data_IF_242091969033
#
_entry.id   IF_242091969033
#
_cell.length_a   1.000
_cell.length_b   1.000
_cell.length_c   1.000
_cell.angle_alpha   90.00
_cell.angle_beta   90.00
_cell.angle_gamma   90.00
#
_symmetry.space_group_name_H-M   'P 1'
#
loop_
_entity.id
_entity.type
_entity.pdbx_description
1 polymer ?
#
# COMPACT_ATOMS: atom_id res chain seq x y z
N UNK A 1 -21.12 -21.36 7.93
CA UNK A 1 -19.50 -21.63 8.57
C UNK A 1 -18.75 -19.99 8.22
N UNK A 2 -17.88 -19.97 8.96
CA UNK A 2 -16.88 -18.68 9.08
C UNK A 2 -15.90 -19.39 8.26
N UNK A 3 -15.28 -18.93 6.96
CA UNK A 3 -14.18 -19.48 6.64
C UNK A 3 -12.71 -19.37 6.98
N UNK A 4 -12.34 -20.39 7.09
CA UNK A 4 -10.96 -20.13 7.55
C UNK A 4 -9.95 -20.70 6.47
N UNK A 5 -8.75 -19.79 6.94
CA UNK A 5 -7.66 -20.13 6.12
C UNK A 5 -6.44 -21.42 5.68
N UNK A 6 -7.13 -22.62 6.48
CA UNK A 6 -7.15 -23.97 6.47
C UNK A 6 -8.04 -24.33 5.61
N UNK A 7 -9.09 -24.21 5.37
CA UNK A 7 -10.03 -24.38 3.82
C UNK A 7 -9.61 -24.55 2.76
N UNK A 8 -10.66 -25.61 2.36
CA UNK A 8 -10.34 -25.37 0.55
C UNK A 8 -10.70 -24.71 -0.13
N UNK A 9 -10.44 -24.09 -0.99
CA UNK A 9 -10.81 -22.58 -1.83
C UNK A 9 -10.97 -22.78 -3.03
N UNK A 10 -12.37 -22.62 -3.47
CA UNK A 10 -12.98 -22.93 -4.79
C UNK A 10 -12.91 -21.01 -4.84
N UNK A 11 -13.22 -20.34 -6.30
CA UNK A 11 -12.87 -19.21 -6.65
C UNK A 11 -14.22 -18.10 -5.99
N UNK A 12 -15.19 -19.03 -6.02
CA UNK A 12 -16.28 -18.52 -5.06
C UNK A 12 -16.19 -18.05 -3.47
N UNK A 13 -15.52 -19.41 -2.72
CA UNK A 13 -14.73 -18.92 -1.66
C UNK A 13 -13.88 -18.23 -1.03
N UNK A 14 -12.51 -18.35 -2.07
CA UNK A 14 -11.77 -16.92 -2.06
C UNK A 14 -12.32 -15.76 -2.17
N UNK A 15 -13.27 -15.28 -3.53
CA UNK A 15 -13.60 -14.05 -3.34
C UNK A 15 -14.45 -13.59 -2.34
N UNK A 16 -15.32 -14.60 -1.76
CA UNK A 16 -15.97 -13.99 -0.39
C UNK A 16 -14.86 -13.77 0.76
N UNK A 17 -13.57 -14.54 1.09
CA UNK A 17 -12.80 -14.08 1.82
C UNK A 17 -12.39 -12.74 2.07
N UNK A 18 -11.32 -12.68 0.18
CA UNK A 18 -10.80 -11.34 -0.08
C UNK A 18 -11.63 -10.53 0.03
N UNK A 19 -12.69 -10.48 -0.24
CA UNK A 19 -13.41 -9.23 -0.79
C UNK A 19 -13.92 -8.29 0.34
N UNK A 20 -14.05 -8.69 2.03
CA UNK A 20 -13.31 -7.55 3.27
C UNK A 20 -12.08 -6.68 2.98
N UNK A 21 -11.33 -7.97 2.67
CA UNK A 21 -9.75 -6.73 2.32
C UNK A 21 -9.74 -5.60 0.90
N UNK A 22 -10.38 -6.36 0.24
CA UNK A 22 -10.29 -5.86 -1.27
C UNK A 22 -11.53 -4.15 -1.09
N UNK A 23 -12.29 -4.53 -0.06
CA UNK A 23 -13.29 -3.27 -0.19
C UNK A 23 -12.48 -2.12 1.44
N UNK A 24 -11.74 -3.30 2.04
CA UNK A 24 -11.15 -2.41 2.86
C UNK A 24 -9.59 -1.19 2.07
N UNK A 25 -9.02 -2.12 1.14
CA UNK A 25 -7.93 -1.10 0.33
C UNK A 25 -8.71 -0.18 -0.70
N UNK A 26 -10.05 -0.69 -1.10
CA UNK A 26 -10.53 0.68 -2.05
C UNK A 26 -11.16 1.77 -1.19
N UNK A 27 -12.01 1.33 0.38
CA UNK A 27 -12.11 2.55 0.93
C UNK A 27 -10.65 3.40 1.77
N UNK A 28 -9.85 2.74 1.94
CA UNK A 28 -8.47 3.27 1.86
C UNK A 28 -7.93 4.09 1.20
N UNK A 29 -7.95 4.18 0.15
CA UNK A 29 -7.37 4.96 -1.11
C UNK A 29 -8.63 5.93 -1.58
N UNK A 30 -9.84 5.76 -1.23
CA UNK A 30 -10.91 6.53 -1.51
C UNK A 30 -10.90 8.12 -0.32
N UNK A 31 -10.86 7.36 1.03
CA UNK A 31 -10.69 8.46 1.84
C UNK A 31 -9.54 9.34 2.08
N UNK A 32 -8.22 8.71 1.81
CA UNK A 32 -7.08 9.51 1.34
C UNK A 32 -7.26 10.74 0.57
N UNK A 33 -8.03 10.23 -0.59
CA UNK A 33 -8.04 11.05 -1.86
C UNK A 33 -9.30 12.35 -0.62
N UNK A 34 -10.65 12.41 -0.11
CA UNK A 34 -10.99 12.74 0.61
C UNK A 34 -10.33 13.67 1.15
N UNK A 35 -9.53 13.45 2.21
CA UNK A 35 -8.63 14.19 3.37
C UNK A 35 -7.58 15.09 2.27
N UNK A 36 -7.23 15.10 1.37
CA UNK A 36 -6.11 15.60 0.45
C UNK A 36 -7.16 16.86 -0.08
N UNK A 37 -8.25 16.16 -0.99
CA UNK A 37 -9.26 17.65 -0.63
C UNK A 37 -9.61 18.51 0.35
N UNK A 38 -10.41 17.91 1.45
CA UNK A 38 -10.40 18.83 2.62
C UNK A 38 -9.23 19.86 2.70
N UNK A 39 -7.97 19.15 3.43
CA UNK A 39 -6.78 20.25 3.14
C UNK A 39 -6.77 21.57 2.04
N UNK A 40 -6.53 21.15 0.51
CA UNK A 40 -6.59 21.58 -0.42
C UNK A 40 -7.35 22.76 -0.43
N UNK A 41 -8.40 22.70 -0.37
CA UNK A 41 -9.70 23.42 -0.18
C UNK A 41 -9.42 24.35 0.81
N UNK A 42 -9.48 24.04 1.84
CA UNK A 42 -10.34 24.39 3.17
C UNK A 42 -8.86 25.40 4.14
N UNK A 43 -7.40 24.56 3.60
CA UNK A 43 -6.25 25.00 4.76
C UNK A 43 -6.00 26.37 4.63
N UNK A 44 -5.37 26.26 2.56
CA UNK A 44 -5.28 27.31 2.13
C UNK A 44 -3.38 26.95 0.96
N UNK A 45 -3.08 27.49 0.33
CA UNK A 45 -1.52 26.98 -0.10
C UNK A 45 -0.57 26.53 0.50
N UNK A 46 -0.19 27.47 1.70
CA UNK A 46 1.07 27.19 2.40
C UNK A 46 0.98 25.87 3.58
N UNK A 47 -0.28 25.85 3.58
CA UNK A 47 -0.66 24.69 4.51
C UNK A 47 -0.36 23.25 3.56
N UNK A 48 -0.71 23.53 2.55
CA UNK A 48 -1.12 22.22 1.58
C UNK A 48 0.41 22.35 0.89
N UNK A 49 1.00 23.22 1.04
CA UNK A 49 2.61 22.95 0.88
C UNK A 49 3.41 22.36 2.10
N UNK A 50 3.12 22.44 2.80
CA UNK A 50 3.94 22.31 4.47
C UNK A 50 3.25 20.53 4.69
N UNK A 51 2.00 20.77 4.24
CA UNK A 51 1.58 18.90 4.54
C UNK A 51 2.81 18.13 3.27
N UNK A 52 2.64 18.45 1.67
CA UNK A 52 3.45 18.14 0.76
C UNK A 52 4.91 18.09 1.28
N UNK A 53 5.32 18.58 2.11
CA UNK A 53 7.17 18.30 2.38
C UNK A 53 7.17 17.21 3.52
N UNK A 54 6.01 17.25 4.61
CA UNK A 54 5.94 16.57 5.76
C UNK A 54 5.53 15.14 5.31
N UNK A 55 4.82 14.96 4.94
CA UNK A 55 3.88 13.69 4.45
C UNK A 55 4.67 12.26 3.53
N UNK A 56 5.67 12.78 2.71
CA UNK A 56 6.39 11.79 2.24
C UNK A 56 7.55 11.09 3.28
N UNK A 57 7.68 12.00 4.30
CA UNK A 57 8.87 11.35 5.09
C UNK A 57 8.18 10.57 6.37
N UNK A 58 6.86 10.93 6.33
CA UNK A 58 6.06 9.89 7.53
C UNK A 58 5.52 8.79 6.69
N UNK A 59 4.76 8.84 5.40
CA UNK A 59 4.64 7.76 4.46
C UNK A 59 5.52 6.59 4.52
N UNK A 60 7.47 7.32 4.33
CA UNK A 60 8.05 6.56 4.30
C UNK A 60 8.81 5.42 5.45
N UNK A 61 8.53 5.75 6.56
CA UNK A 61 8.36 5.49 7.97
C UNK A 61 7.44 4.82 8.05
N UNK A 62 6.03 5.16 7.76
CA UNK A 62 5.15 3.97 7.68
C UNK A 62 5.34 2.79 7.17
N UNK A 63 5.92 3.01 6.20
CA UNK A 63 6.07 1.92 5.26
C UNK A 63 7.26 0.34 5.57
N UNK A 64 7.36 0.68 6.94
CA UNK A 64 7.86 0.08 7.97
C UNK A 64 6.80 -1.04 8.55
N UNK A 65 5.63 -0.56 8.69
CA UNK A 65 4.26 -1.02 9.50
C UNK A 65 3.69 -1.92 8.62
N UNK A 66 4.43 -1.99 7.24
CA UNK A 66 3.72 -2.70 5.70
C UNK A 66 4.92 -3.83 5.55
N UNK A 67 5.99 -3.48 5.34
CA UNK A 67 7.01 -4.87 5.82
C UNK A 67 6.99 -5.72 7.13
N UNK A 68 6.49 -4.71 8.29
CA UNK A 68 6.33 -5.77 9.18
C UNK A 68 4.83 -6.81 9.26
N UNK A 69 3.85 -6.05 8.53
CA UNK A 69 2.54 -6.75 8.48
C UNK A 69 2.61 -7.64 7.09
N UNK A 70 2.87 -7.63 6.11
CA UNK A 70 3.08 -8.59 5.35
C UNK A 70 3.99 -9.32 5.40
N UNK A 71 5.49 -9.64 5.73
CA UNK A 71 6.31 -10.15 6.10
C UNK A 71 6.13 -11.21 7.50
N UNK A 72 5.27 -10.55 8.29
CA UNK A 72 4.77 -10.82 9.28
C UNK A 72 3.58 -12.09 9.03
N UNK A 73 2.95 -11.66 8.86
CA UNK A 73 1.59 -12.25 8.16
C UNK A 73 2.12 -13.57 7.26
N UNK A 74 3.11 -13.60 6.60
CA UNK A 74 3.52 -14.50 5.54
C UNK A 74 3.88 -16.04 7.08
N UNK A 75 5.04 -15.26 7.56
CA UNK A 75 5.56 -16.16 8.56
C UNK A 75 4.92 -16.12 9.73
N UNK A 76 3.84 -15.98 10.25
CA UNK A 76 3.05 -16.94 11.18
C UNK A 76 1.62 -17.48 10.15
N UNK A 77 1.49 -17.15 9.68
CA UNK A 77 0.23 -18.20 8.34
C UNK A 77 0.76 -19.34 8.31
N UNK A 78 2.21 -19.38 7.73
CA UNK A 78 3.09 -20.59 7.60
C UNK A 78 2.82 -21.52 9.02
N UNK A 79 3.40 -20.86 9.78
CA UNK A 79 3.81 -21.51 11.37
C UNK A 79 2.21 -21.79 11.44
N UNK A 80 1.38 -21.76 11.24
CA UNK A 80 0.13 -22.05 11.62
C UNK A 80 -0.06 -23.16 10.60
N UNK A 81 0.17 -22.97 9.55
CA UNK A 81 -0.03 -24.19 8.52
C UNK A 81 1.30 -25.65 9.14
N UNK A 82 2.13 -25.15 9.45
CA UNK A 82 2.89 -26.40 10.61
C UNK A 82 2.44 -26.85 11.63
N UNK A 83 1.32 -26.26 12.15
CA UNK A 83 0.45 -27.48 13.47
C UNK A 83 0.97 -26.17 14.26
N UNK A 84 2.04 -25.42 14.46
CA UNK A 84 2.42 -25.22 15.75
C UNK A 84 2.02 -23.66 16.29
N UNK A 85 0.44 -23.63 16.33
CA UNK A 85 -0.27 -22.84 17.33
C UNK A 85 0.52 -21.80 18.08
N UNK A 86 0.86 -22.32 19.34
CA UNK A 86 1.65 -21.66 19.96
C UNK A 86 2.94 -20.97 19.63
N UNK A 87 3.63 -21.61 18.69
CA UNK A 87 4.81 -20.63 18.31
C UNK A 87 4.19 -19.52 17.54
N UNK A 88 3.09 -19.90 16.36
CA UNK A 88 2.59 -18.89 15.83
C UNK A 88 2.22 -17.73 16.46
N UNK A 89 1.24 -17.79 17.93
CA UNK A 89 1.04 -16.26 18.77
C UNK A 89 2.25 -15.76 19.18
N UNK A 90 3.17 -16.84 19.60
CA UNK A 90 4.19 -15.78 20.01
C UNK A 90 4.68 -15.10 18.81
N UNK A 91 4.94 -15.12 17.93
CA UNK A 91 5.37 -14.74 16.98
C UNK A 91 4.27 -13.34 15.98
N UNK A 92 3.31 -13.67 16.45
CA UNK A 92 2.46 -12.88 16.13
C UNK A 92 2.63 -11.82 17.18
N UNK A 93 2.85 -11.87 18.51
CA UNK A 93 2.93 -11.06 19.51
C UNK A 93 4.71 -10.69 19.54
N UNK A 94 5.69 -10.88 19.04
CA UNK A 94 6.67 -10.46 18.58
C UNK A 94 6.43 -9.44 17.96
N UNK A 95 5.62 -9.72 16.54
CA UNK A 95 5.74 -8.55 15.29
C UNK A 95 4.80 -7.41 15.86
N UNK A 96 3.82 -7.80 16.55
CA UNK A 96 2.83 -6.69 16.79
C UNK A 96 4.09 -5.50 18.15
N UNK A 97 4.43 -6.28 19.05
CA UNK A 97 4.90 -5.40 19.85
C UNK A 97 6.68 -4.57 19.22
N UNK A 98 7.27 -5.39 18.13
CA UNK A 98 8.53 -5.00 17.53
C UNK A 98 8.07 -3.63 16.68
N UNK A 99 7.00 -3.97 16.38
CA UNK A 99 6.14 -2.41 15.08
C UNK A 99 5.74 -1.42 16.26
N UNK A 100 5.15 -1.68 17.01
CA UNK A 100 4.89 -0.61 18.66
C UNK A 100 6.38 -0.16 18.54
N UNK A 101 7.30 -1.00 19.12
CA UNK A 101 8.67 -0.47 19.53
C UNK A 101 9.30 0.63 18.98
N UNK A 102 8.70 0.26 17.47
CA UNK A 102 10.22 0.89 16.01
C UNK A 102 9.09 2.06 15.72
N UNK A 103 8.10 1.96 16.09
CA UNK A 103 6.99 3.33 15.96
C UNK A 103 7.17 4.31 16.63
N UNK A 104 7.53 3.58 17.67
CA UNK A 104 7.78 5.30 19.22
C UNK A 104 9.23 5.54 18.64
N UNK A 105 10.07 4.50 18.54
CA UNK A 105 11.34 5.20 17.88
C UNK A 105 11.27 6.23 16.92
N UNK A 106 10.75 5.80 15.92
CA UNK A 106 10.49 6.04 14.69
C UNK A 106 9.86 7.92 14.55
N UNK A 107 8.57 7.53 15.91
CA UNK A 107 8.16 9.03 15.78
C UNK A 107 8.84 9.91 16.84
N UNK A 108 9.63 9.81 17.63
CA UNK A 108 10.81 10.51 18.40
C UNK A 108 11.63 10.72 17.82
N UNK A 109 12.02 10.26 16.25
CA UNK A 109 12.95 10.29 15.68
C UNK A 109 12.53 12.05 14.80
N UNK A 110 11.09 11.52 13.93
CA UNK A 110 10.25 12.91 13.38
C UNK A 110 10.05 13.68 14.27
N UNK A 111 9.45 13.73 15.58
CA UNK A 111 9.52 14.36 16.29
C UNK A 111 10.55 15.74 16.57
N UNK A 112 12.11 15.14 16.85
CA UNK A 112 13.25 16.05 16.86
C UNK A 112 14.04 16.48 15.70
N UNK A 113 13.73 15.56 14.28
CA UNK A 113 14.11 15.93 13.03
C UNK A 113 13.18 16.72 12.20
N UNK A 114 12.02 16.89 12.71
CA UNK A 114 10.78 17.48 11.80
C UNK A 114 11.40 18.68 11.10
N UNK A 115 11.49 19.75 12.45
CA UNK A 115 12.00 21.41 11.81
C UNK A 115 13.37 21.41 10.69
N UNK A 116 14.47 20.14 11.34
CA UNK A 116 15.48 20.54 10.66
C UNK A 116 15.81 19.51 9.04
N UNK A 117 14.56 18.44 9.18
CA UNK A 117 14.25 18.00 7.74
C UNK A 117 13.35 19.38 6.80
N UNK A 118 12.58 20.08 7.18
CA UNK A 118 11.99 20.81 6.59
C UNK A 118 12.55 22.14 6.27
N UNK A 119 13.32 22.52 7.31
CA UNK A 119 14.37 23.47 6.60
C UNK A 119 15.31 23.23 5.72
N UNK A 120 16.15 21.78 5.68
CA UNK A 120 16.76 21.29 4.60
C UNK A 120 16.19 21.75 3.15
N UNK A 121 14.58 21.06 3.79
CA UNK A 121 13.92 21.07 1.79
C UNK A 121 13.72 22.46 1.78
N UNK A 122 13.83 23.76 2.19
CA UNK A 122 13.68 25.01 1.67
C UNK A 122 12.76 25.79 2.50
N UNK A 123 11.98 25.31 3.38
CA UNK A 123 10.74 25.62 4.42
C UNK A 123 11.40 27.12 5.43
N UNK A 124 10.53 27.69 5.35
CA UNK A 124 11.02 28.94 6.20
C UNK A 124 10.01 30.12 6.82
N UNK A 125 9.95 30.70 7.76
CA UNK A 125 8.98 31.59 8.28
C UNK A 125 7.75 30.57 8.62
N UNK A 126 6.53 31.01 8.21
CA UNK A 126 5.44 30.62 8.36
C UNK A 126 5.45 28.99 8.02
N UNK A 127 6.03 28.97 6.81
CA UNK A 127 5.79 27.55 5.96
C UNK A 127 6.54 26.59 7.21
N UNK A 128 7.45 26.88 7.71
CA UNK A 128 8.54 26.11 8.53
C UNK A 128 7.74 25.69 9.94
N UNK A 129 6.98 26.78 10.29
CA UNK A 129 6.59 26.37 11.73
C UNK A 129 4.90 25.63 11.66
N UNK A 130 4.44 25.28 10.22
CA UNK A 130 3.33 25.19 10.00
C UNK A 130 3.91 23.14 9.73
N UNK A 131 4.91 23.04 9.23
CA UNK A 131 5.70 21.84 8.98
C UNK A 131 6.06 21.27 10.02
N UNK A 132 6.18 21.83 11.11
CA UNK A 132 6.72 21.36 12.91
C UNK A 132 5.66 21.57 13.71
N UNK A 133 4.43 21.91 13.54
CA UNK A 133 3.18 21.78 13.99
C UNK A 133 2.89 20.12 13.11
N UNK A 134 2.54 20.55 12.04
CA UNK A 134 1.66 19.33 11.13
C UNK A 134 2.76 18.07 11.43
N UNK A 135 3.82 18.13 11.47
CA UNK A 135 4.86 16.88 12.00
C UNK A 135 4.84 16.01 13.24
N UNK A 136 4.86 17.02 14.18
CA UNK A 136 4.78 16.87 15.69
C UNK A 136 4.03 15.86 16.14
N UNK A 137 2.24 16.32 15.57
CA UNK A 137 1.36 15.79 15.52
C UNK A 137 1.18 14.05 14.98
N UNK A 138 1.95 14.15 13.95
CA UNK A 138 1.73 12.66 12.98
C UNK A 138 2.91 12.16 14.13
N UNK A 139 3.94 12.57 14.30
CA UNK A 139 4.99 12.04 14.73
C UNK A 139 4.37 11.03 16.37
N UNK A 140 3.50 11.37 16.81
CA UNK A 140 2.99 10.91 17.54
C UNK A 140 1.98 9.91 17.33
N UNK A 141 1.37 10.02 16.08
CA UNK A 141 0.46 9.30 15.64
C UNK A 141 1.44 7.51 15.17
N UNK A 142 1.74 8.33 14.93
CA UNK A 142 3.38 7.50 13.60
C UNK A 142 3.48 5.76 14.06
N UNK A 143 3.24 5.44 15.62
CA UNK A 143 2.94 4.63 16.25
C UNK A 143 1.80 3.31 15.97
N UNK A 144 0.91 4.37 16.30
CA UNK A 144 -0.61 3.45 15.70
C UNK A 144 -0.68 3.42 14.20
N UNK A 145 -0.25 4.70 13.13
CA UNK A 145 -0.31 4.23 11.55
C UNK A 145 0.41 2.90 11.20
N UNK A 146 1.67 3.04 11.60
CA UNK A 146 2.51 1.37 11.64
C UNK A 146 1.67 0.15 12.60
N UNK A 147 1.11 0.22 13.71
CA UNK A 147 0.05 -0.61 13.43
C UNK A 147 -0.96 -1.16 13.12
N UNK A 148 -1.57 -0.23 12.38
CA UNK A 148 -3.05 -0.14 11.20
C UNK A 148 -2.48 -0.89 10.24
N UNK A 149 -1.33 -0.09 9.53
CA UNK A 149 -0.73 -0.82 8.38
C UNK A 149 -0.33 -2.42 8.45
N UNK A 150 -0.01 -2.46 9.41
CA UNK A 150 0.68 -3.97 10.02
C UNK A 150 -0.74 -5.27 10.30
N UNK A 151 -1.57 -4.34 11.58
CA UNK A 151 -3.12 -5.00 11.47
C UNK A 151 -4.09 -5.70 10.36
N UNK A 152 -3.77 -4.97 9.32
CA UNK A 152 -4.14 -5.12 7.45
C UNK A 152 -4.43 -6.05 7.49
N UNK A 153 -3.07 -6.71 7.55
CA UNK A 153 -2.31 -8.05 6.84
C UNK A 153 -2.75 -9.08 8.39
N UNK A 154 -1.94 -8.59 9.02
CA UNK A 154 -2.49 -9.72 10.43
C UNK A 154 -3.89 -9.98 11.08
N UNK A 155 -4.87 -8.88 10.28
CA UNK A 155 -6.03 -9.53 10.76
C UNK A 155 -6.38 -10.48 9.57
N UNK A 156 -6.33 -10.46 8.42
CA UNK A 156 -6.31 -11.72 7.59
C UNK A 156 -6.02 -12.67 7.54
N UNK A 157 -5.00 -12.95 8.13
CA UNK A 157 -4.37 -13.96 8.74
C UNK A 157 -4.38 -14.61 10.25
N UNK A 158 -5.78 -13.80 10.72
CA UNK A 158 -6.00 -14.22 11.80
C UNK A 158 -7.69 -14.66 11.72
N UNK A 159 -7.94 -15.35 10.18
CA UNK A 159 -8.94 -15.63 9.62
C UNK A 159 -10.29 -14.00 9.77
N UNK A 160 -10.13 -12.87 10.27
CA UNK A 160 -10.81 -11.97 10.84
C UNK A 160 -10.70 -10.91 9.70
N UNK A 161 -11.16 -10.63 8.29
CA UNK A 161 -10.91 -9.57 7.19
C UNK A 161 -12.04 -8.75 7.45
N UNK A 162 -12.93 -9.34 7.79
CA UNK A 162 -14.23 -7.95 8.20
C UNK A 162 -14.05 -7.19 9.11
N UNK A 163 -13.01 -7.52 10.49
CA UNK A 163 -12.74 -6.90 11.62
C UNK A 163 -12.23 -5.62 10.77
N UNK A 164 -10.85 -5.82 9.85
CA UNK A 164 -9.88 -5.15 9.50
C UNK A 164 -11.01 -4.24 8.42
N UNK A 165 -11.79 -4.20 7.64
CA UNK A 165 -12.77 -3.55 7.07
C UNK A 165 -13.62 -2.61 8.23
N UNK A 166 -14.14 -3.22 8.94
CA UNK A 166 -15.09 -2.19 10.15
C UNK A 166 -13.93 -1.50 10.57
N UNK A 167 -12.60 -1.89 11.29
CA UNK A 167 -11.72 -1.23 11.75
C UNK A 167 -11.74 0.54 10.39
N UNK A 168 -11.05 -0.14 9.69
CA UNK A 168 -10.77 1.17 8.39
C UNK A 168 -12.36 1.69 7.95
N UNK A 169 -13.42 1.09 8.31
CA UNK A 169 -14.76 2.40 8.09
C UNK A 169 -14.45 3.26 8.66
N UNK A 170 -14.47 2.68 10.33
CA UNK A 170 -14.09 3.21 11.48
C UNK A 170 -13.86 4.40 11.46
N UNK A 171 -11.96 3.78 11.24
CA UNK A 171 -10.95 5.13 11.02
C UNK A 171 -11.09 6.62 10.09
N UNK A 172 -11.33 5.81 9.05
CA UNK A 172 -11.72 6.78 7.53
C UNK A 172 -12.63 7.72 7.73
N UNK A 173 -14.50 6.80 8.52
CA UNK A 173 -15.32 8.08 8.48
C UNK A 173 -15.06 8.65 9.54
N UNK A 174 -14.26 8.63 11.01
CA UNK A 174 -13.71 9.53 11.82
C UNK A 174 -12.87 10.65 11.27
N UNK A 175 -11.78 10.30 10.55
CA UNK A 175 -11.08 11.21 10.02
C UNK A 175 -11.91 12.32 8.58
N UNK A 176 -13.08 11.94 8.32
CA UNK A 176 -13.45 12.66 7.64
C UNK A 176 -14.44 13.81 7.95
N UNK A 177 -14.92 12.86 9.25
CA UNK A 177 -16.10 13.96 10.45
C UNK A 177 -15.23 14.97 11.11
N UNK A 178 -14.13 14.40 10.95
CA UNK A 178 -12.95 15.38 11.86
C UNK A 178 -12.21 16.32 11.00
N UNK A 179 -11.96 16.32 9.97
CA UNK A 179 -11.64 17.48 9.14
C UNK A 179 -12.59 18.29 9.10
N UNK A 180 -13.71 17.67 8.88
CA UNK A 180 -15.12 18.79 8.50
C UNK A 180 -15.11 19.49 9.97
N UNK A 181 -15.44 18.85 10.89
CA UNK A 181 -15.22 19.68 12.56
C UNK A 181 -13.97 20.83 12.61
N UNK A 182 -13.17 20.32 12.63
CA UNK A 182 -11.10 20.93 12.87
C UNK A 182 -11.45 21.94 12.38
N UNK A 183 -11.05 21.44 10.08
CA UNK A 183 -11.07 22.55 9.60
C UNK A 183 -12.36 23.54 9.36
N UNK A 184 -13.43 22.68 9.21
CA UNK A 184 -14.42 23.80 8.75
C UNK A 184 -15.55 24.41 9.74
N UNK A 185 -15.39 23.77 11.14
CA UNK A 185 -16.57 24.10 12.09
C UNK A 185 -15.04 24.86 13.28
N UNK A 186 -14.12 24.60 13.49
CA UNK A 186 -13.08 24.97 14.45
C UNK A 186 -11.77 25.87 13.76
N UNK A 187 -11.99 25.82 12.42
CA UNK A 187 -10.76 26.50 11.67
C UNK A 187 -9.67 26.80 12.36
N UNK A 188 -9.02 25.13 12.92
CA UNK A 188 -7.75 24.96 13.25
C UNK A 188 -6.76 25.32 12.17
N UNK A 189 -6.86 24.89 10.60
CA UNK A 189 -5.94 25.12 9.83
C UNK A 189 -5.73 23.65 9.41
N UNK A 190 -4.30 23.56 9.31
CA UNK A 190 -3.45 22.86 8.99
C UNK A 190 -3.42 21.52 10.52
N UNK A 191 -3.02 22.25 11.62
CA UNK A 191 -3.07 21.71 12.81
C UNK A 191 -4.60 20.79 13.40
N UNK A 192 -5.63 21.36 12.27
CA UNK A 192 -6.96 20.51 12.61
C UNK A 192 -7.04 19.23 11.80
N UNK A 193 -5.99 19.28 10.58
CA UNK A 193 -6.08 18.22 9.69
C UNK A 193 -5.27 17.13 10.66
N UNK A 194 -4.30 17.60 10.86
CA UNK A 194 -3.09 16.86 11.41
C UNK A 194 -3.15 16.01 12.48
N UNK A 195 -4.73 16.52 13.76
CA UNK A 195 -5.29 16.21 14.20
C UNK A 195 -6.05 14.99 13.89
N UNK A 196 -7.05 15.28 13.06
CA UNK A 196 -7.83 14.02 12.79
C UNK A 196 -7.09 13.00 11.79
N UNK A 197 -6.08 13.49 11.31
CA UNK A 197 -5.53 12.21 11.15
C UNK A 197 -5.04 11.29 11.84
N UNK A 198 -4.41 12.00 12.85
CA UNK A 198 -3.93 11.43 14.07
C UNK A 198 -4.66 10.25 14.67
N UNK A 199 -6.03 11.23 15.22
CA UNK A 199 -7.01 10.63 15.96
C UNK A 199 -7.68 9.22 14.81
N UNK A 200 -7.58 9.18 13.85
CA UNK A 200 -7.98 7.85 12.77
C UNK A 200 -7.05 6.88 13.11
N UNK A 201 -5.49 7.60 12.90
CA UNK A 201 -4.77 6.14 12.76
C UNK A 201 -4.38 5.75 14.54
N UNK A 202 -4.90 6.22 15.70
CA UNK A 202 -4.77 5.60 16.54
C UNK A 202 -6.04 4.78 16.81
N UNK A 203 -7.30 5.23 16.08
CA UNK A 203 -8.32 4.26 15.99
C UNK A 203 -7.83 3.14 14.85
N UNK A 204 -7.19 2.95 14.36
CA UNK A 204 -6.71 1.92 13.39
C UNK A 204 -5.91 1.19 13.82
N UNK A 205 -5.10 1.69 14.44
CA UNK A 205 -4.04 0.72 15.51
C UNK A 205 -4.17 0.51 16.82
N UNK A 206 -5.40 0.99 17.57
CA UNK A 206 -5.03 0.86 18.96
C UNK A 206 -6.66 -0.08 18.87
N UNK A 207 -7.25 0.23 17.92
CA UNK A 207 -9.16 -1.02 17.89
C UNK A 207 -8.40 -2.29 17.68
N UNK A 208 -7.58 -3.26 16.89
CA UNK A 208 -7.26 -4.00 16.61
C UNK A 208 -6.00 -4.68 18.01
N UNK A 209 -5.44 -4.14 18.00
CA UNK A 209 -4.66 -4.41 19.32
C UNK A 209 -5.14 -4.48 20.37
N UNK A 210 -6.45 -3.68 21.01
CA UNK A 210 -7.08 -4.09 22.12
C UNK A 210 -8.08 -5.11 21.93
N UNK A 211 -8.84 -5.23 20.53
CA UNK A 211 -9.29 -6.86 20.13
C UNK A 211 -8.29 -7.95 20.21
N UNK A 212 -6.95 -8.15 19.90
CA UNK A 212 -6.24 -9.50 20.07
C UNK A 212 -5.29 -9.69 21.57
N UNK A 213 -5.18 -8.42 22.37
CA UNK A 213 -5.21 -8.31 23.94
C UNK A 213 -6.33 -8.62 24.58
N UNK A 214 -7.56 -9.09 24.52
CA UNK A 214 -8.77 -9.39 24.87
C UNK A 214 -8.69 -11.08 24.18
N UNK A 215 -9.88 -11.73 25.10
CA UNK A 215 -10.53 -13.10 24.44
C UNK A 215 -10.86 -13.10 23.25
N UNK A 216 -10.37 -13.64 22.13
CA UNK A 216 -11.66 -13.06 20.78
C UNK A 216 -11.96 -14.18 20.46
N UNK A 217 -12.73 -14.22 19.11
CA UNK A 217 -12.67 -15.41 18.76
C UNK A 217 -11.36 -16.41 17.13
N UNK A 218 -10.29 -15.50 17.23
CA UNK A 218 -9.41 -15.79 16.22
C UNK A 218 -8.26 -16.90 17.42
N UNK A 219 -7.84 -17.97 16.69
CA UNK A 219 -6.86 -18.21 17.32
C UNK A 219 -5.79 -17.30 17.37
N UNK A 220 -5.07 -16.46 17.35
CA UNK A 220 -4.02 -15.37 17.23
C UNK A 220 -4.61 -14.40 18.25
N UNK A 221 -3.84 -14.21 19.08
CA UNK A 221 -3.81 -13.38 20.76
C UNK A 221 -2.94 -12.92 20.75
N UNK A 222 -2.86 -11.58 21.65
CA UNK A 222 -1.65 -11.42 22.19
C UNK A 222 -1.18 -11.90 23.96
N UNK A 223 -0.23 -12.13 23.91
CA UNK A 223 0.62 -13.10 24.97
C UNK A 223 2.43 -12.26 24.55
N UNK A 224 2.83 -13.26 25.14
CA UNK A 224 4.42 -13.46 25.18
C UNK A 224 4.89 -13.74 24.24
N UNK A 225 5.73 -12.63 23.77
CA UNK A 225 6.18 -12.71 22.40
C UNK A 225 7.41 -13.84 22.88
N UNK A 226 7.51 -14.73 21.46
CA UNK A 226 9.18 -15.28 20.78
C UNK A 226 9.87 -14.36 20.86
N UNK A 227 10.92 -14.13 22.02
CA UNK A 227 11.92 -13.26 21.91
C UNK A 227 13.14 -14.30 20.63
N UNK A 228 12.60 -14.05 19.24
CA UNK A 228 13.75 -14.73 18.40
C UNK A 228 13.66 -13.37 17.54
N UNK A 229 15.24 -13.13 17.68
CA UNK A 229 15.45 -12.23 16.06
C UNK A 229 16.19 -12.81 14.82
N UNK A 230 15.78 -13.76 14.95
CA UNK A 230 16.52 -14.66 13.77
C UNK A 230 14.73 -14.63 12.95
N UNK A 231 13.33 -14.79 13.60
CA UNK A 231 12.32 -14.83 13.21
C UNK A 231 12.16 -12.95 12.43
N UNK A 232 12.70 -12.29 13.64
CA UNK A 232 12.47 -10.94 13.35
C UNK A 232 12.91 -10.51 11.73
N UNK A 233 14.44 -11.01 11.70
CA UNK A 233 15.22 -10.40 10.59
C UNK A 233 14.68 -11.16 9.30
N UNK A 234 13.84 -12.52 9.30
CA UNK A 234 12.94 -13.41 8.43
C UNK A 234 11.83 -12.22 8.24
N UNK A 235 10.98 -11.80 8.82
CA UNK A 235 10.17 -10.94 8.66
C UNK A 235 10.32 -9.62 8.09
N UNK A 236 11.33 -8.89 8.36
CA UNK A 236 11.88 -7.71 7.72
C UNK A 236 12.45 -8.28 6.62
N UNK A 237 12.85 -9.39 5.75
CA UNK A 237 13.23 -9.42 4.89
C UNK A 237 12.22 -10.08 3.75
N UNK A 238 11.03 -10.82 4.37
CA UNK A 238 9.96 -11.21 3.52
C UNK A 238 9.21 -10.32 3.30
N UNK A 239 9.08 -9.06 4.11
CA UNK A 239 8.35 -7.58 4.13
C UNK A 239 8.87 -6.79 3.29
N UNK A 240 10.11 -6.60 3.21
CA UNK A 240 11.05 -5.53 2.55
C UNK A 240 11.15 -5.19 1.11
N UNK A 241 10.17 -5.76 0.26
CA UNK A 241 9.89 -5.88 -1.25
C UNK A 241 8.67 -4.84 -0.91
N UNK A 242 7.95 -4.53 -0.11
CA UNK A 242 6.72 -3.08 0.42
C UNK A 242 7.64 -2.26 0.80
N UNK A 243 8.58 -2.42 1.84
CA UNK A 243 9.42 -1.10 1.85
C UNK A 243 10.50 -0.26 0.66
N UNK A 244 10.65 -1.19 0.04
CA UNK A 244 11.58 -0.88 -1.32
C UNK A 244 10.23 -0.33 -2.49
N UNK A 245 9.19 -0.78 -2.39
CA UNK A 245 8.41 -0.34 -3.73
C UNK A 245 8.18 0.93 -2.99
N UNK A 246 7.42 1.24 -1.43
CA UNK A 246 7.07 2.87 -1.19
C UNK A 246 8.22 3.86 -1.26
N UNK A 247 9.48 3.02 -1.45
CA UNK A 247 10.70 4.02 -1.63
C UNK A 247 10.83 4.93 -2.86
N UNK A 248 10.48 3.41 -3.78
CA UNK A 248 11.02 3.49 -5.27
C UNK A 248 10.45 4.36 -5.64
N UNK A 249 8.72 4.54 -5.32
CA UNK A 249 7.40 5.35 -5.82
C UNK A 249 7.98 6.74 -5.72
N UNK A 250 8.26 7.15 -4.77
CA UNK A 250 8.51 8.44 -4.28
C UNK A 250 9.73 9.10 -4.84
N UNK A 251 10.90 8.26 -5.49
CA UNK A 251 12.03 8.57 -6.33
C UNK A 251 11.75 9.00 -7.91
N UNK A 252 10.11 7.25 -8.63
CA UNK A 252 10.05 7.20 -9.80
C UNK A 252 9.29 8.58 -9.76
N UNK A 253 8.44 9.30 -9.26
CA UNK A 253 7.79 9.99 -9.19
C UNK A 253 8.04 11.75 -9.33
N UNK A 254 9.13 11.47 -8.56
CA UNK A 254 10.31 13.11 -9.05
C UNK A 254 10.84 12.32 -10.36
N UNK A 255 11.33 11.40 -11.13
CA UNK A 255 11.79 11.19 -12.22
C UNK A 255 10.36 11.80 -13.32
N UNK A 256 9.47 11.25 -13.02
CA UNK A 256 8.12 11.56 -13.86
C UNK A 256 7.76 13.40 -13.76
N UNK A 257 7.90 13.32 -12.94
CA UNK A 257 7.13 15.03 -13.01
C UNK A 257 8.56 15.64 -13.38
N UNK A 258 9.52 16.44 -13.02
CA UNK A 258 11.24 15.65 -13.95
C UNK A 258 11.04 15.85 -15.14
N UNK A 259 10.81 14.71 -16.24
CA UNK A 259 10.23 14.90 -17.74
C UNK A 259 9.16 15.19 -18.31
N UNK A 260 7.90 15.27 -17.28
CA UNK A 260 6.68 16.07 -17.68
C UNK A 260 7.02 17.48 -17.71
N UNK A 261 7.51 18.21 -16.54
CA UNK A 261 8.61 19.41 -16.79
C UNK A 261 8.75 19.88 -18.07
N UNK A 262 10.02 19.23 -18.66
CA UNK A 262 10.86 19.36 -19.46
C UNK A 262 9.87 19.17 -21.13
N UNK A 263 9.13 18.32 -21.25
CA UNK A 263 8.25 17.97 -22.14
C UNK A 263 6.79 18.59 -22.59
N UNK A 264 6.36 19.15 -21.10
CA UNK A 264 5.03 19.66 -21.46
C UNK A 264 4.78 20.69 -20.81
N UNK A 265 5.37 20.60 -19.21
CA UNK A 265 5.53 21.90 -18.49
C UNK A 265 4.25 21.70 -17.46
N UNK A 266 3.68 22.76 -16.83
CA UNK A 266 3.04 22.56 -15.71
C UNK A 266 1.79 21.82 -15.94
N UNK A 267 1.33 21.87 -17.14
CA UNK A 267 0.02 20.92 -17.24
C UNK A 267 0.51 19.35 -17.27
N UNK A 268 1.73 18.79 -17.65
CA UNK A 268 2.47 17.36 -17.52
C UNK A 268 2.28 16.74 -16.33
N UNK A 269 2.42 17.95 -15.50
CA UNK A 269 2.58 17.52 -14.08
C UNK A 269 1.33 17.30 -13.58
N UNK A 270 -0.06 18.24 -13.35
CA UNK A 270 -1.14 18.32 -13.32
C UNK A 270 -2.00 16.77 -14.14
N UNK A 271 -1.86 16.42 -14.90
CA UNK A 271 -2.36 15.40 -15.57
C UNK A 271 -2.03 13.93 -15.16
N UNK A 272 -0.17 14.14 -14.67
CA UNK A 272 -0.31 12.86 -14.01
C UNK A 272 0.02 12.84 -12.70
N UNK A 273 -0.93 13.93 -11.85
CA UNK A 273 -1.26 13.90 -10.59
C UNK A 273 -2.90 13.22 -10.75
N UNK A 274 -3.86 13.67 -11.79
CA UNK A 274 -4.71 13.21 -11.95
C UNK A 274 -4.88 11.28 -11.75
N UNK A 275 -4.12 10.93 -13.07
CA UNK A 275 -3.35 9.50 -13.00
C UNK A 275 -3.25 8.85 -12.27
N UNK A 276 -2.25 9.59 -11.59
CA UNK A 276 -2.12 8.83 -10.05
C UNK A 276 -3.10 8.70 -9.10
N UNK A 277 -4.18 9.41 -9.02
CA UNK A 277 -5.49 9.39 -8.26
C UNK A 277 -6.09 7.99 -8.97
N UNK A 278 -5.97 7.77 -10.50
CA UNK A 278 -6.87 7.14 -10.85
C UNK A 278 -6.07 5.51 -10.63
N UNK A 279 -4.71 5.62 -10.69
CA UNK A 279 -3.55 4.19 -10.47
C UNK A 279 -4.10 4.04 -9.07
N UNK A 280 -4.28 4.70 -8.18
CA UNK A 280 -4.46 4.23 -6.56
C UNK A 280 -5.60 3.99 -6.31
N UNK A 281 -6.93 4.11 -6.86
CA UNK A 281 -8.02 3.93 -6.91
C UNK A 281 -8.39 2.40 -7.80
N UNK A 282 -7.18 1.87 -9.11
CA UNK A 282 -7.64 1.09 -9.55
C UNK A 282 -6.85 -0.18 -8.97
N UNK A 283 -5.54 0.24 -8.35
CA UNK A 283 -4.49 -1.09 -8.15
C UNK A 283 -4.76 -1.31 -6.55
N UNK A 284 -5.93 -0.72 -5.72
CA UNK A 284 -5.78 -1.04 -4.50
C UNK A 284 -6.79 -2.17 -4.24
N UNK A 285 -7.75 -2.22 -5.51
CA UNK A 285 -8.48 -3.22 -5.31
C UNK A 285 -7.73 -5.09 -5.59
N UNK A 286 -6.55 -4.65 -6.52
CA UNK A 286 -5.66 -6.00 -6.73
C UNK A 286 -4.82 -6.12 -5.49
N UNK A 287 -4.09 -4.99 -5.05
CA UNK A 287 -3.38 -5.17 -3.39
C UNK A 287 -4.18 -5.56 -2.66
N UNK A 288 -5.93 -5.37 -2.50
CA UNK A 288 -6.32 -5.70 -1.13
C UNK A 288 -6.84 -7.33 -1.29
N UNK A 289 -6.88 -7.82 -3.05
CA UNK A 289 -7.12 -9.23 -3.25
C UNK A 289 -5.77 -10.01 -3.11
N UNK A 290 -4.56 -9.07 -3.28
CA UNK A 290 -3.61 -9.75 -2.96
C UNK A 290 -3.14 -9.91 -1.23
N UNK A 291 -3.23 -9.06 -0.34
CA UNK A 291 -3.24 -9.34 0.56
C UNK A 291 -4.09 -10.47 1.48
N UNK A 292 -5.57 -9.88 0.94
CA UNK A 292 -6.32 -11.27 1.20
C UNK A 292 -6.28 -12.66 1.03
N UNK A 293 -5.37 -12.98 -0.53
CA UNK A 293 -4.84 -14.53 -0.03
C UNK A 293 -3.72 -14.54 0.61
N UNK A 294 -2.86 -13.90 0.25
CA UNK A 294 -1.50 -14.21 0.51
C UNK A 294 -1.45 -15.03 2.08
N UNK A 295 -2.20 -14.67 3.32
CA UNK A 295 -2.31 -15.75 4.31
C UNK A 295 -2.83 -17.07 4.12
N UNK A 296 -3.09 -17.39 3.33
CA UNK A 296 -3.42 -18.84 2.37
C UNK A 296 -2.74 -19.46 1.73
N UNK A 297 -2.33 -19.03 0.73
CA UNK A 297 -0.97 -19.07 -0.04
C UNK A 297 0.27 -19.64 1.16
N UNK A 298 0.55 -18.81 2.22
CA UNK A 298 1.78 -18.95 3.39
C UNK A 298 0.90 -20.51 4.46
N UNK A 299 -0.19 -20.07 5.00
CA UNK A 299 -0.63 -21.21 5.54
C UNK A 299 -0.89 -22.17 4.41
N UNK A 300 -0.76 -22.98 3.25
CA UNK A 300 -0.91 -24.36 2.93
C UNK A 300 0.71 -24.70 2.35
N UNK A 301 1.36 -23.29 1.71
CA UNK A 301 2.90 -23.56 1.71
C UNK A 301 3.36 -24.46 3.12
N UNK A 302 2.99 -23.81 4.36
CA UNK A 302 3.42 -24.46 5.69
C UNK A 302 2.73 -25.75 5.98
N UNK A 303 1.62 -25.93 5.64
CA UNK A 303 1.11 -27.12 5.61
C UNK A 303 1.54 -28.50 4.83
N UNK A 304 2.34 -27.61 4.11
CA UNK A 304 2.61 -28.95 2.61
C UNK A 304 1.75 -29.54 1.64
N UNK A 305 0.53 -28.66 1.60
CA UNK A 305 -0.43 -29.10 0.29
C UNK A 305 -0.29 -28.57 -0.55
N UNK A 306 0.45 -29.25 -1.29
CA UNK A 306 1.03 -28.77 -2.97
C UNK A 306 -0.40 -28.95 -3.74
N UNK A 307 -1.35 -30.03 -3.51
CA UNK A 307 -2.22 -29.66 -4.05
C UNK A 307 -3.46 -28.50 -4.13
N UNK A 308 -3.50 -28.17 -3.35
CA UNK A 308 -4.34 -26.83 -2.66
C UNK A 308 -3.54 -25.11 -3.08
N UNK A 309 -2.11 -25.65 -3.01
CA UNK A 309 -1.46 -24.35 -3.36
C UNK A 309 -1.18 -24.10 -5.24
N UNK A 310 -1.02 -25.57 -5.65
CA UNK A 310 -1.22 -25.60 -7.47
C UNK A 310 -3.16 -24.72 -7.53
N UNK A 311 -3.92 -25.44 -7.35
CA UNK A 311 -5.24 -24.42 -7.13
C UNK A 311 -5.46 -23.18 -6.83
N UNK A 312 -4.54 -22.77 -5.72
CA UNK A 312 -4.48 -21.03 -5.22
C UNK A 312 -3.73 -20.18 -6.12
N UNK A 313 -2.13 -20.72 -6.61
CA UNK A 313 -1.57 -20.15 -7.30
C UNK A 313 -2.52 -20.33 -8.83
N UNK A 314 -3.01 -21.45 -9.65
CA UNK A 314 -3.86 -20.59 -10.75
C UNK A 314 -4.63 -20.02 -10.69
N UNK A 315 -5.73 -19.79 -9.78
CA UNK A 315 -6.82 -19.71 -9.40
C UNK A 315 -6.42 -17.75 -8.93
N UNK A 316 -5.43 -17.64 -8.79
CA UNK A 316 -5.27 -16.08 -7.75
C UNK A 316 -4.39 -15.58 -9.02
N UNK A 317 -3.57 -16.04 -9.91
CA UNK A 317 -3.11 -15.21 -11.16
C UNK A 317 -3.97 -15.03 -11.83
N UNK A 318 -5.00 -16.28 -12.36
CA UNK A 318 -6.30 -16.03 -13.29
C UNK A 318 -6.80 -14.52 -13.10
N UNK A 319 -7.54 -14.34 -12.25
CA UNK A 319 -8.04 -13.32 -11.17
C UNK A 319 -7.30 -12.62 -10.86
N UNK A 320 -5.87 -12.13 -10.99
CA UNK A 320 -5.29 -10.93 -11.14
C UNK A 320 -5.17 -10.54 -12.59
N UNK A 321 -4.73 -11.36 -13.23
CA UNK A 321 -4.65 -11.32 -14.92
C UNK A 321 -6.25 -10.35 -15.68
N UNK A 322 -7.57 -11.16 -14.99
CA UNK A 322 -8.64 -11.00 -15.23
C UNK A 322 -9.12 -9.92 -14.76
N UNK A 323 -8.85 -9.24 -13.71
CA UNK A 323 -8.54 -8.22 -13.01
C UNK A 323 -8.49 -6.78 -13.67
N UNK A 324 -6.64 -7.29 -14.00
CA UNK A 324 -6.51 -5.98 -14.60
C UNK A 324 -6.55 -5.78 -16.09
N UNK A 325 -7.34 -6.82 -16.87
CA UNK A 325 -7.96 -6.55 -18.02
C UNK A 325 -9.29 -5.77 -17.74
N UNK A 326 -10.01 -6.17 -16.82
CA UNK A 326 -11.28 -5.56 -16.48
C UNK A 326 -10.79 -3.89 -16.38
N UNK A 327 -9.86 -3.55 -14.97
CA UNK A 327 -10.00 -2.39 -14.89
C UNK A 327 -9.12 -1.47 -15.93
N UNK A 328 -7.78 -1.83 -16.95
CA UNK A 328 -7.61 -1.20 -18.59
C UNK A 328 -9.02 -1.00 -18.82
N UNK A 329 -10.08 -1.99 -19.14
CA UNK A 329 -11.44 -1.39 -20.20
C UNK A 329 -11.79 -0.51 -19.13
N UNK A 330 -12.24 -0.55 -18.04
CA UNK A 330 -13.54 0.61 -17.17
C UNK A 330 -12.51 1.97 -17.35
N UNK A 331 -10.93 1.65 -16.94
CA UNK A 331 -10.25 3.19 -17.42
C UNK A 331 -10.69 3.67 -18.81
N UNK A 332 -10.41 3.08 -19.23
CA UNK A 332 -10.48 3.39 -21.51
C UNK A 332 -12.05 4.12 -21.25
N UNK A 333 -12.69 3.12 -20.75
CA UNK A 333 -14.70 3.18 -20.82
C UNK A 333 -14.45 4.80 -20.41
N UNK A 334 -14.36 4.85 -19.26
CA UNK A 334 -14.65 6.20 -18.34
C UNK A 334 -13.61 7.03 -18.31
N UNK A 335 -12.80 7.25 -19.29
CA UNK A 335 -11.37 8.22 -18.96
C UNK A 335 -12.11 9.57 -19.49
N UNK A 336 -12.56 9.80 -19.98
CA UNK A 336 -13.67 11.12 -19.79
C UNK A 336 -14.16 12.01 -18.70
N UNK A 337 -14.84 11.03 -18.17
CA UNK A 337 -15.42 11.37 -17.15
C UNK A 337 -15.00 11.23 -15.49
N UNK A 338 -13.75 10.39 -15.64
CA UNK A 338 -12.75 10.41 -14.72
C UNK A 338 -11.63 11.91 -14.74
N UNK A 339 -11.34 12.04 -15.99
CA UNK A 339 -10.35 13.44 -16.15
C UNK A 339 -11.61 14.99 -15.84
N UNK A 340 -12.58 14.37 -16.69
CA UNK A 340 -13.63 15.74 -15.97
C UNK A 340 -13.83 15.93 -14.60
N UNK A 341 -13.72 15.20 -13.97
CA UNK A 341 -13.66 15.33 -12.50
C UNK A 341 -12.60 16.15 -11.99
N UNK A 342 -11.49 16.22 -12.53
CA UNK A 342 -10.31 16.55 -11.55
C UNK A 342 -9.77 17.82 -12.93
N UNK A 343 -10.32 18.09 -13.92
CA UNK A 343 -9.38 19.00 -14.31
C UNK A 343 -10.91 19.32 -15.88
N UNK A 344 -11.93 19.13 -15.56
CA UNK A 344 -13.23 19.77 -16.52
C UNK A 344 -13.76 21.07 -16.76
N UNK A 345 -12.66 21.99 -15.64
CA UNK A 345 -12.78 23.50 -16.37
C UNK A 345 -12.04 23.87 -17.39
N UNK A 346 -11.28 22.81 -17.71
CA UNK A 346 -9.80 23.39 -19.02
C UNK A 346 -10.15 21.88 -20.31
N UNK A 347 -10.90 22.94 -21.29
CA UNK A 347 -11.13 21.28 -22.14
C UNK A 347 -9.75 20.69 -22.64
N UNK A 348 -8.80 21.38 -22.74
CA UNK A 348 -7.45 20.93 -23.55
C UNK A 348 -7.13 19.98 -23.01
N UNK A 349 -6.91 20.25 -21.09
CA UNK A 349 -6.15 19.59 -20.39
C UNK A 349 -7.28 18.32 -20.42
N UNK A 350 -8.37 18.44 -19.80
CA UNK A 350 -9.11 17.40 -19.87
C UNK A 350 -9.06 16.46 -21.12
N UNK A 351 -9.01 16.93 -22.48
CA UNK A 351 -8.39 15.91 -23.62
C UNK A 351 -7.30 15.42 -23.40
N UNK A 352 -6.17 16.08 -23.27
CA UNK A 352 -4.80 15.52 -22.97
C UNK A 352 -4.94 14.60 -21.44
N UNK A 353 -5.37 14.51 -20.26
CA UNK A 353 -5.53 13.60 -19.47
C UNK A 353 -6.12 12.56 -20.08
N UNK A 354 -7.36 12.30 -20.80
CA UNK A 354 -7.97 11.43 -21.43
C UNK A 354 -7.27 10.61 -22.32
N UNK A 355 -6.29 11.42 -23.19
CA UNK A 355 -5.38 10.48 -23.62
C UNK A 355 -4.24 9.85 -22.82
N UNK A 356 -3.86 10.68 -22.30
CA UNK A 356 -2.53 10.05 -21.49
C UNK A 356 -2.96 9.29 -20.38
N UNK A 357 -4.25 8.73 -19.94
CA UNK A 357 -5.19 7.97 -19.32
C UNK A 357 -5.40 6.38 -20.32
N UNK A 358 -5.72 7.36 -21.07
CA UNK A 358 -5.74 5.94 -22.21
C UNK A 358 -4.28 5.22 -22.53
N UNK A 359 -3.19 5.64 -22.73
CA UNK A 359 -2.26 5.34 -22.76
C UNK A 359 -1.65 4.43 -21.61
N UNK A 360 -1.27 4.89 -20.45
CA UNK A 360 -0.83 4.44 -19.05
C UNK A 360 -1.89 3.49 -18.87
N UNK A 361 -2.98 3.26 -19.11
CA UNK A 361 -3.85 2.73 -18.18
C UNK A 361 -3.30 0.67 -18.91
N UNK A 362 -2.91 1.27 -19.79
CA UNK A 362 -2.29 -0.26 -20.53
C UNK A 362 -1.36 -1.14 -19.72
N UNK A 363 -1.01 -0.39 -19.13
CA UNK A 363 -0.19 -0.77 -17.71
C UNK A 363 -0.75 -1.78 -16.93
N UNK A 364 -2.34 -1.48 -16.59
CA UNK A 364 -2.81 -2.54 -15.59
C UNK A 364 -3.17 -4.08 -16.32
N UNK A 365 -2.71 -4.59 -17.64
CA UNK A 365 -2.85 -5.76 -18.09
C UNK A 365 -1.55 -6.54 -17.72
N UNK A 366 -0.74 -5.76 -17.76
CA UNK A 366 0.52 -6.31 -17.23
C UNK A 366 1.37 -6.52 -15.56
N UNK A 367 0.58 -5.10 -14.68
CA UNK A 367 0.82 -4.93 -13.55
C UNK A 367 1.06 -6.28 -12.15
N UNK A 368 -0.11 -6.48 -12.52
CA UNK A 368 -0.97 -7.92 -11.84
C UNK A 368 -0.11 -9.20 -11.90
N UNK A 369 0.60 -9.37 -12.87
CA UNK A 369 1.55 -10.57 -12.82
C UNK A 369 2.65 -9.98 -12.07
N UNK A 370 3.17 -9.22 -11.36
CA UNK A 370 4.05 -8.63 -11.14
C UNK A 370 3.83 -8.42 -9.50
N UNK A 371 2.61 -7.58 -9.36
CA UNK A 371 2.19 -7.45 -7.97
C UNK A 371 1.95 -9.07 -7.51
N UNK A 372 0.78 -9.44 -8.49
CA UNK A 372 0.87 -11.00 -7.47
C UNK A 372 2.34 -11.97 -7.26
N UNK A 373 3.26 -11.80 -8.45
CA UNK A 373 4.29 -12.69 -8.39
C UNK A 373 5.40 -12.25 -6.82
N UNK A 374 5.65 -10.64 -6.50
CA UNK A 374 6.12 -10.73 -5.34
C UNK A 374 5.59 -11.00 -4.05
N UNK A 375 4.05 -11.22 -4.10
CA UNK A 375 3.22 -11.38 -3.09
C UNK A 375 3.38 -12.58 -2.92
N UNK A 376 3.28 -13.58 -3.96
CA UNK A 376 3.11 -14.77 -4.18
C UNK A 376 4.83 -15.17 -3.63
N UNK A 377 5.66 -15.03 -3.92
CA UNK A 377 7.32 -15.28 -3.08
C UNK A 377 7.23 -15.07 -1.32
N UNK A 378 6.64 -13.56 -1.21
CA UNK A 378 6.56 -13.43 -0.03
C UNK A 378 6.24 -14.33 1.04
N UNK A 379 4.64 -14.59 0.81
CA UNK A 379 3.29 -15.69 0.97
C UNK A 379 4.46 -17.22 1.56
N UNK A 380 5.58 -17.50 0.17
CA UNK A 380 6.13 -18.53 0.09
C UNK A 380 7.28 -18.43 1.08
N UNK A 381 7.32 -17.28 1.76
CA UNK A 381 8.71 -16.69 2.75
C UNK A 381 9.93 -16.98 1.75
N UNK A 382 10.00 -16.60 0.61
CA UNK A 382 11.33 -15.96 0.01
C UNK A 382 10.72 -14.44 -0.16
N UNK A 383 11.12 -13.79 0.83
CA UNK A 383 11.43 -12.33 0.65
C UNK A 383 13.06 -11.74 -0.44
N UNK A 384 13.92 -12.73 -0.45
CA UNK A 384 14.92 -12.02 -1.26
C UNK A 384 13.73 -12.32 -3.04
N UNK A 385 13.27 -12.89 -3.40
CA UNK A 385 12.86 -12.80 -5.06
C UNK A 385 11.96 -12.14 -5.11
N UNK A 386 11.01 -11.42 -4.11
CA UNK A 386 9.78 -10.83 -4.01
C UNK A 386 10.53 -9.11 -3.20
N UNK A 387 11.65 -9.00 -3.15
CA UNK A 387 12.36 -7.72 -2.93
C UNK A 387 12.86 -7.20 -4.46
N UNK A 388 13.74 -8.20 -4.73
CA UNK A 388 14.15 -8.82 -6.35
C UNK A 388 13.29 -8.00 -7.32
N UNK A 389 12.38 -8.46 -7.28
CA UNK A 389 10.86 -8.35 -8.53
C UNK A 389 10.60 -7.07 -8.22
N UNK A 390 10.33 -6.45 -6.82
CA UNK A 390 9.77 -4.94 -6.39
C UNK A 390 10.93 -3.85 -6.71
N UNK A 391 12.40 -4.17 -6.45
CA UNK A 391 12.74 -3.05 -6.23
C UNK A 391 13.71 -2.80 -8.71
N UNK A 392 13.43 -4.17 -9.13
CA UNK A 392 13.82 -4.17 -10.54
C UNK A 392 12.46 -3.53 -10.83
N UNK A 393 11.34 -3.59 -10.88
CA UNK A 393 9.87 -3.57 -11.13
C UNK A 393 9.84 -1.99 -11.19
N UNK A 394 9.75 -1.24 -9.71
CA UNK A 394 9.70 0.33 -9.89
C UNK A 394 10.80 0.59 -9.80
N UNK A 395 11.57 0.30 -9.35
CA UNK A 395 12.76 1.75 -9.53
C UNK A 395 13.75 1.23 -10.62
N UNK A 396 14.38 0.24 -11.19
CA UNK A 396 15.36 0.10 -12.55
C UNK A 396 14.39 0.02 -13.65
N UNK A 397 13.22 -0.95 -13.88
CA UNK A 397 12.78 -0.59 -15.14
C UNK A 397 11.84 0.80 -15.50
N UNK A 398 11.12 1.47 -14.56
CA UNK A 398 10.12 2.53 -14.56
C UNK A 398 10.95 3.72 -14.56
N UNK A 399 12.27 4.05 -13.65
CA UNK A 399 13.07 4.58 -14.10
C UNK A 399 13.56 4.97 -15.40
N UNK A 400 14.23 3.61 -15.82
CA UNK A 400 14.70 3.37 -16.96
C UNK A 400 13.91 3.92 -18.62
N UNK A 401 12.48 3.36 -18.29
CA UNK A 401 11.95 3.71 -19.22
C UNK A 401 11.63 5.47 -19.41
N UNK A 402 11.43 5.39 -18.21
CA UNK A 402 10.90 7.15 -18.27
C UNK A 402 11.91 7.64 -18.92
N UNK A 403 13.14 7.86 -18.39
CA UNK A 403 14.25 8.82 -18.89
C UNK A 403 15.12 8.61 -20.37
N UNK A 404 14.33 6.97 -21.07
CA UNK A 404 15.09 6.84 -22.40
C UNK A 404 14.17 6.74 -23.11
N UNK A 405 12.70 6.38 -22.61
CA UNK A 405 11.55 6.21 -23.79
C UNK A 405 11.20 7.96 -24.16
N UNK A 406 10.99 8.78 -23.84
CA UNK A 406 10.58 9.87 -24.47
C UNK A 406 11.61 10.74 -25.48
N UNK A 407 12.86 9.90 -25.41
CA UNK A 407 13.75 10.62 -26.20
C UNK A 407 13.64 9.94 -27.58
N UNK A 408 12.77 9.02 -27.58
CA UNK A 408 12.77 8.31 -28.42
C UNK A 408 11.36 8.40 -29.57
N UNK A 409 10.10 8.32 -29.10
CA UNK A 409 8.99 8.30 -28.79
C UNK A 409 8.44 10.38 -28.73
N UNK A 410 9.06 10.60 -27.83
CA UNK A 410 8.66 12.07 -27.44
C UNK A 410 7.73 11.85 -26.20
N UNK A 411 6.64 12.83 -25.70
CA UNK A 411 5.84 12.68 -24.94
C UNK A 411 5.02 11.30 -24.86
N UNK A 412 4.70 10.95 -25.86
CA UNK A 412 4.04 9.48 -25.48
C UNK A 412 4.94 8.57 -24.59
N UNK A 413 6.15 8.91 -25.17
CA UNK A 413 7.43 7.60 -24.57
C UNK A 413 7.18 7.93 -22.72
N UNK A 414 6.53 9.09 -22.40
CA UNK A 414 6.63 9.56 -20.62
C UNK A 414 5.25 8.38 -19.97
N UNK A 415 4.10 8.66 -20.45
CA UNK A 415 3.00 7.76 -20.81
C UNK A 415 2.82 6.33 -20.80
N UNK A 416 3.64 5.53 -22.19
CA UNK A 416 3.43 4.49 -22.07
C UNK A 416 5.11 3.75 -21.31
N UNK A 417 5.94 4.45 -20.56
CA UNK A 417 7.20 4.12 -19.83
C UNK A 417 6.81 2.96 -18.56
N UNK A 418 5.82 3.48 -17.95
CA UNK A 418 5.25 2.36 -17.19
C UNK A 418 4.91 1.01 -17.91
N UNK A 419 4.26 1.18 -19.31
CA UNK A 419 3.54 -0.26 -20.23
C UNK A 419 5.19 -0.74 -20.34
N UNK A 420 6.15 -0.41 -20.62
CA UNK A 420 7.06 -0.87 -21.14
C UNK A 420 8.12 -1.12 -20.23
N UNK A 421 7.94 -1.05 -18.54
CA UNK A 421 8.34 -1.13 -17.37
C UNK A 421 7.44 -2.68 -16.84
N UNK A 422 6.36 -2.74 -17.13
CA UNK A 422 5.38 -3.43 -16.75
C UNK A 422 5.69 -4.90 -17.39
N UNK A 423 5.88 -4.34 -18.55
CA UNK A 423 6.15 -5.89 -19.69
C UNK A 423 7.40 -6.50 -19.22
N UNK A 424 8.43 -5.82 -18.76
CA UNK A 424 9.69 -5.82 -18.53
C UNK A 424 9.79 -7.21 -17.47
N UNK A 425 8.89 -6.67 -16.42
CA UNK A 425 8.94 -7.22 -15.10
C UNK A 425 7.85 -8.65 -15.15
N UNK A 426 6.88 -7.96 -15.79
CA UNK A 426 5.85 -9.44 -16.22
C UNK A 426 7.08 -10.21 -16.38
N UNK A 427 7.82 -10.00 -17.57
CA UNK A 427 8.74 -11.74 -17.97
C UNK A 427 9.93 -11.46 -16.91
N UNK A 428 10.16 -11.27 -16.02
CA UNK A 428 11.46 -11.02 -15.17
C UNK A 428 10.37 -12.24 -13.97
N UNK A 429 9.26 -11.49 -13.76
CA UNK A 429 8.31 -12.06 -12.64
C UNK A 429 8.23 -13.62 -12.96
N UNK A 430 7.91 -13.75 -14.53
CA UNK A 430 7.37 -15.13 -15.28
C UNK A 430 8.52 -16.07 -15.01
N UNK A 431 10.13 -15.65 -15.64
CA UNK A 431 10.90 -16.47 -15.14
C UNK A 431 11.14 -16.92 -13.80
N UNK A 432 11.11 -16.00 -12.75
CA UNK A 432 10.85 -16.85 -11.32
C UNK A 432 9.89 -17.68 -11.32
N UNK A 433 8.48 -17.29 -11.29
CA UNK A 433 8.02 -18.34 -10.97
C UNK A 433 7.76 -19.92 -12.08
N UNK A 434 8.13 -19.56 -13.17
CA UNK A 434 8.56 -20.52 -13.95
C UNK A 434 9.98 -21.31 -13.35
N UNK A 435 10.62 -20.56 -12.95
CA UNK A 435 12.14 -21.26 -11.88
C UNK A 435 12.19 -22.14 -11.06
N UNK A 436 11.65 -21.50 -10.03
CA UNK A 436 11.22 -22.00 -8.96
C UNK A 436 10.37 -22.94 -8.35
N UNK A 437 9.10 -22.99 -9.69
CA UNK A 437 8.11 -23.64 -9.64
C UNK A 437 8.28 -25.13 -9.30
N UNK A 438 9.44 -25.78 -9.47
CA UNK A 438 9.48 -27.35 -8.92
C UNK A 438 10.01 -27.12 -7.38
N UNK A 439 10.35 -25.96 -7.19
CA UNK A 439 11.26 -25.91 -5.45
C UNK A 439 10.54 -25.85 -4.30
N UNK A 440 9.50 -25.21 -4.83
CA UNK A 440 8.17 -25.36 -4.13
C UNK A 440 6.77 -25.42 -4.25
N UNK A 441 6.76 -26.60 -5.19
CA UNK A 441 5.83 -27.79 -5.44
C UNK A 441 4.54 -27.08 -5.90
N UNK A 442 4.21 -25.61 -6.60
CA UNK A 442 2.86 -25.13 -7.08
C UNK A 442 2.54 -25.36 -8.23
N UNK A 443 3.41 -26.07 -9.23
CA UNK A 443 3.06 -26.42 -10.90
C UNK A 443 2.99 -27.99 -10.87
#
# INVERSE_FOLDING_TARGET
>A
MAIQISDHFTLGRLARFTAPTCAMMLFASIYGVIDGLFVSNFVGKESFAALNLVYPLFMMLGALGYMFGTGGTALVAKTMGEGDDKRARGLFSLIVYATLIVGIACGIVVFVAVGSVAGALGAEGSLLEECVVYGSILAFSLPFFMLQETFQSLLTAAGKPKVGLCVMVVAGVANIALDALFIIVFQWGLAGAALATAISEVLGGAIPFLYFARPNSSTLRLGRPLIDVRALGRVCMNGSSELVSNLSMSLVSMVYNFQLMAYIGPDGVAIYGVIQYVAWIAVSLLMGFTVGSSPIISYHYGAKNSAELKGLFRTCLGVMVAGGALITVLTHLFAHPLAAVFVGYDLTLCEMTVAALGEYSLAFIFVDVSIFGSAFFTALNNGLVSALISFLRTLVFECAAVMFLPAIIGVDGIWLSIVVAEIASMFLTGGFLVGLRKHYGYV
#
